data_IF_562778056560
#
_entry.id   IF_562778056560
#
_cell.length_a   1.000
_cell.length_b   1.000
_cell.length_c   1.000
_cell.angle_alpha   90.00
_cell.angle_beta   90.00
_cell.angle_gamma   90.00
#
_symmetry.space_group_name_H-M   'P 1'
#
loop_
_entity.id
_entity.type
_entity.pdbx_description
1 polymer ?
#
# COMPACT_ATOMS: atom_id res chain seq x y z
N UNK A 1 0.24 -4.57 14.74
CA UNK A 1 0.04 -4.21 13.12
C UNK A 1 -1.23 -3.47 12.65
N UNK A 2 -0.74 -2.06 12.46
CA UNK A 2 -1.64 -1.08 12.34
C UNK A 2 -2.11 -1.47 10.27
N UNK A 3 -0.95 -1.23 10.01
CA UNK A 3 -1.01 -1.64 8.38
C UNK A 3 -0.60 -2.61 8.29
N UNK A 4 -1.93 -3.71 7.42
CA UNK A 4 -1.36 -5.26 6.84
C UNK A 4 -2.20 -5.31 5.51
N UNK A 5 -1.87 -6.49 4.71
CA UNK A 5 -2.59 -6.88 3.88
C UNK A 5 -2.25 -8.71 3.87
N UNK A 6 -3.04 -9.05 3.10
CA UNK A 6 -3.23 -10.45 3.25
C UNK A 6 -2.39 -10.79 2.15
N UNK A 7 -1.67 -12.37 1.54
CA UNK A 7 -1.31 -13.02 1.33
C UNK A 7 -1.89 -14.07 0.74
N UNK A 8 -2.03 -13.85 -0.53
CA UNK A 8 -3.22 -15.19 -0.56
C UNK A 8 -2.49 -16.65 -1.87
N UNK A 9 -3.08 -17.81 -1.32
CA UNK A 9 -2.39 -18.78 -2.41
C UNK A 9 -3.25 -18.16 -3.76
N UNK A 10 -2.53 -18.63 -5.03
CA UNK A 10 -3.30 -18.31 -6.56
C UNK A 10 -3.91 -19.00 -7.16
N UNK A 11 -4.61 -20.57 -6.10
CA UNK A 11 -4.78 -21.51 -6.67
C UNK A 11 -6.26 -21.78 -6.02
N UNK A 12 -6.02 -21.50 -4.33
CA UNK A 12 -7.45 -21.49 -3.53
C UNK A 12 -7.84 -20.25 -3.02
N UNK A 13 -7.11 -19.41 -3.46
CA UNK A 13 -7.72 -18.05 -3.21
C UNK A 13 -7.61 -17.87 -1.49
N UNK A 14 -7.37 -18.65 -0.52
CA UNK A 14 -6.89 -18.91 0.72
C UNK A 14 -6.00 -18.41 1.01
N UNK A 15 -6.27 -17.24 2.19
CA UNK A 15 -5.16 -16.83 2.73
C UNK A 15 -4.37 -17.25 3.38
N UNK A 16 -2.53 -17.74 3.07
CA UNK A 16 -1.76 -18.10 3.39
C UNK A 16 -0.48 -17.39 4.20
N UNK A 17 -0.62 -16.12 4.35
CA UNK A 17 0.31 -14.99 5.07
C UNK A 17 -0.83 -14.00 5.40
N UNK A 18 0.04 -12.93 6.28
CA UNK A 18 -0.47 -11.51 6.66
C UNK A 18 0.54 -10.94 7.28
N UNK A 19 0.93 -9.49 6.31
CA UNK A 19 2.58 -9.31 6.58
C UNK A 19 1.79 -7.70 6.91
N UNK A 20 2.48 -7.07 7.37
CA UNK A 20 2.10 -5.72 8.39
C UNK A 20 3.36 -5.03 8.80
N UNK A 21 3.33 -4.10 9.38
CA UNK A 21 4.00 -3.28 10.23
C UNK A 21 3.17 -2.61 10.95
N UNK A 22 4.08 -1.52 12.02
CA UNK A 22 3.73 -0.93 13.13
C UNK A 22 3.86 0.70 12.85
N UNK A 23 4.87 0.95 12.38
CA UNK A 23 5.73 1.82 11.99
C UNK A 23 6.23 1.81 10.33
N UNK A 24 5.52 2.84 10.26
CA UNK A 24 6.16 3.83 8.19
C UNK A 24 6.65 4.61 8.88
N UNK A 25 7.92 5.27 8.02
CA UNK A 25 8.53 6.05 8.09
C UNK A 25 8.24 7.39 7.52
N UNK A 26 9.09 8.57 8.18
CA UNK A 26 8.18 9.77 7.70
C UNK A 26 7.87 9.82 6.22
N UNK A 27 9.11 9.82 5.79
CA UNK A 27 9.81 9.79 4.17
C UNK A 27 9.31 8.75 3.33
N UNK A 28 8.71 7.59 4.03
CA UNK A 28 7.74 6.53 3.04
C UNK A 28 6.09 7.44 3.17
N UNK A 29 5.90 8.10 3.71
CA UNK A 29 4.66 8.43 4.04
C UNK A 29 4.36 9.47 3.09
N UNK A 30 5.50 10.21 3.06
CA UNK A 30 5.49 11.35 1.96
C UNK A 30 5.74 10.78 0.61
N UNK A 31 6.05 10.10 0.17
CA UNK A 31 5.76 9.00 -1.17
C UNK A 31 4.42 8.63 -1.48
N UNK A 32 3.90 8.13 -0.42
CA UNK A 32 2.44 7.70 -0.69
C UNK A 32 1.58 9.28 -0.72
N UNK A 33 1.51 9.82 -0.76
CA UNK A 33 1.02 11.43 -0.57
C UNK A 33 1.32 12.08 -1.95
N UNK A 34 2.45 11.99 -2.62
CA UNK A 34 2.66 12.34 -3.94
C UNK A 34 2.42 11.62 -4.60
N UNK A 35 2.16 10.37 -4.72
CA UNK A 35 1.94 9.28 -5.41
C UNK A 35 -0.07 9.39 -5.65
N UNK A 36 -0.69 9.56 -4.48
CA UNK A 36 -1.80 9.86 -4.28
C UNK A 36 -1.87 11.49 -5.21
N UNK A 37 -1.58 12.49 -5.31
CA UNK A 37 -1.82 13.76 -5.67
C UNK A 37 -1.54 13.39 -7.85
N UNK A 38 -0.37 12.03 -7.53
CA UNK A 38 -0.29 12.20 -9.18
C UNK A 38 -1.24 10.96 -9.88
N UNK A 39 -1.63 10.51 -9.11
CA UNK A 39 -3.19 9.34 -9.53
C UNK A 39 -4.59 10.55 -10.05
N UNK A 40 -4.75 11.56 -8.79
CA UNK A 40 -5.91 12.37 -9.73
C UNK A 40 -5.61 12.78 -10.69
N UNK A 41 -4.28 13.15 -11.33
CA UNK A 41 -3.86 13.53 -12.90
C UNK A 41 -4.15 12.88 -13.61
N UNK A 42 -3.97 11.33 -13.55
CA UNK A 42 -3.91 10.47 -14.65
C UNK A 42 -4.97 9.39 -14.66
N UNK A 43 -5.21 8.64 -15.85
CA UNK A 43 -6.06 7.48 -15.96
C UNK A 43 -5.66 6.72 -15.81
N UNK A 44 -6.18 5.34 -14.79
CA UNK A 44 -5.61 4.18 -14.14
C UNK A 44 -5.56 2.94 -14.62
N UNK A 45 -3.33 3.01 -15.05
CA UNK A 45 -2.90 2.04 -15.88
C UNK A 45 -2.55 0.85 -15.01
N UNK A 46 -2.15 -0.25 -15.68
CA UNK A 46 -1.10 -1.46 -14.92
C UNK A 46 0.11 -0.71 -14.51
N UNK A 47 0.51 0.43 -14.89
CA UNK A 47 1.78 1.15 -14.08
C UNK A 47 1.50 1.81 -12.92
N UNK A 48 0.00 2.02 -12.49
CA UNK A 48 -0.13 2.57 -11.06
C UNK A 48 -0.06 0.98 -9.96
N UNK A 49 -0.57 -0.30 -10.58
CA UNK A 49 -0.53 -1.22 -9.64
C UNK A 49 0.61 -1.93 -9.75
N UNK A 50 2.13 -1.49 -10.10
CA UNK A 50 3.18 -1.79 -10.02
C UNK A 50 3.42 -0.73 -8.98
N UNK A 51 3.34 0.62 -8.97
CA UNK A 51 4.12 1.81 -8.36
C UNK A 51 3.33 1.59 -7.06
N UNK A 52 1.35 1.42 -6.86
CA UNK A 52 1.18 0.64 -5.53
C UNK A 52 1.47 -0.59 -4.92
N UNK A 53 2.41 -1.43 -5.69
CA UNK A 53 2.93 -2.48 -4.87
C UNK A 53 4.28 -2.06 -4.29
N UNK A 54 4.92 -0.99 -5.34
CA UNK A 54 5.87 -0.71 -5.07
C UNK A 54 5.88 -0.12 -3.71
N UNK A 55 4.84 0.96 -3.63
CA UNK A 55 4.78 2.12 -2.14
C UNK A 55 4.78 1.32 -1.04
N UNK A 56 3.70 -0.05 -0.94
CA UNK A 56 3.33 -0.70 -0.32
C UNK A 56 4.57 -1.75 0.26
N UNK A 57 5.29 -2.29 -0.75
CA UNK A 57 6.40 -3.15 -0.40
C UNK A 57 7.51 -1.89 0.62
N UNK A 58 7.74 -1.01 0.52
CA UNK A 58 8.52 0.22 0.75
C UNK A 58 8.17 0.45 2.43
N UNK A 59 6.39 0.37 2.66
CA UNK A 59 6.04 0.56 3.93
C UNK A 59 5.60 -0.63 4.57
N UNK A 60 5.64 -2.26 3.98
CA UNK A 60 6.04 -3.22 4.78
C UNK A 60 7.22 -3.92 3.85
N UNK A 61 8.08 -3.73 4.84
CA UNK A 61 9.73 -4.17 4.20
C UNK A 61 9.42 -5.82 4.13
N UNK A 62 8.47 -6.48 5.01
CA UNK A 62 8.41 -8.09 4.93
C UNK A 62 7.54 -8.69 3.83
N UNK A 63 6.79 -7.66 3.23
CA UNK A 63 6.11 -7.99 1.59
C UNK A 63 6.82 -7.96 0.66
N UNK A 64 7.29 -8.81 -0.31
CA UNK A 64 7.97 -8.47 -1.44
C UNK A 64 7.34 -8.33 -2.50
N UNK A 65 7.67 -7.76 -3.43
CA UNK A 65 6.81 -7.16 -4.84
C UNK A 65 6.16 -8.26 -5.51
N UNK A 66 6.82 -9.58 -5.83
CA UNK A 66 6.32 -10.49 -6.22
C UNK A 66 5.15 -10.98 -5.77
N UNK A 67 4.94 -11.10 -3.99
CA UNK A 67 3.84 -11.13 -3.25
C UNK A 67 2.87 -10.10 -3.69
N UNK A 68 3.05 -8.80 -3.85
CA UNK A 68 2.30 -7.17 -3.77
C UNK A 68 1.73 -7.55 -4.85
N UNK A 69 2.59 -7.87 -6.02
CA UNK A 69 1.75 -8.01 -7.40
C UNK A 69 0.65 -9.39 -7.66
N UNK A 70 1.49 -9.95 -7.24
CA UNK A 70 0.46 -11.52 -7.74
C UNK A 70 -0.57 -12.14 -6.95
N UNK A 71 0.19 -12.37 -5.99
CA UNK A 71 -0.89 -12.98 -4.11
C UNK A 71 -1.38 -12.31 -3.46
N UNK A 72 -1.18 -10.34 -3.59
CA UNK A 72 -2.17 -10.10 -3.15
C UNK A 72 -3.67 -9.31 -4.25
N UNK A 73 -4.56 -9.21 -3.35
CA UNK A 73 -5.77 -8.71 -4.13
C UNK A 73 -5.37 -7.39 -4.41
N UNK A 74 -6.10 -6.58 -5.54
CA UNK A 74 -5.15 -5.41 -5.84
C UNK A 74 -6.19 -4.41 -4.97
N UNK A 75 -7.89 -4.88 -4.41
CA UNK A 75 -8.55 -4.03 -3.93
C UNK A 75 -7.99 -3.74 -2.29
N UNK A 76 -7.27 -4.90 -1.86
CA UNK A 76 -7.11 -4.75 -0.79
C UNK A 76 -5.52 -4.04 -0.84
N UNK A 77 -4.40 -3.92 -1.38
CA UNK A 77 -3.41 -2.83 -1.94
C UNK A 77 -4.32 -1.25 -2.33
N UNK A 78 -5.42 -1.40 -2.68
CA UNK A 78 -5.58 0.43 -3.04
C UNK A 78 -5.92 0.40 -1.26
N UNK A 79 -6.85 -0.32 -0.76
CA UNK A 79 -7.57 -0.08 0.44
C UNK A 79 -6.17 0.39 1.52
N UNK A 80 -4.86 -0.74 1.73
CA UNK A 80 -4.26 -0.27 2.43
C UNK A 80 -3.43 0.90 1.99
N UNK A 81 -3.31 1.14 0.43
CA UNK A 81 -2.38 2.54 -0.06
C UNK A 81 -3.20 3.87 0.49
N UNK A 82 -4.79 3.64 0.72
CA UNK A 82 -5.84 4.67 1.07
C UNK A 82 -5.64 5.38 2.44
N UNK A 83 -5.45 3.95 3.43
CA UNK A 83 -5.63 4.48 4.84
C UNK A 83 -3.88 4.83 4.88
N UNK A 84 -2.51 4.64 3.90
CA UNK A 84 -1.81 4.94 4.68
C UNK A 84 -1.73 6.44 4.37
N UNK A 85 -2.29 7.04 3.17
CA UNK A 85 -1.99 8.18 2.78
C UNK A 85 -3.12 9.13 3.55
N UNK A 86 -4.44 8.33 4.33
CA UNK A 86 -5.26 9.03 5.11
C UNK A 86 -4.49 9.55 6.19
N UNK A 87 -3.68 8.21 6.86
CA UNK A 87 -2.75 8.54 7.65
C UNK A 87 -1.76 9.51 7.51
N UNK A 88 -0.80 10.09 7.02
CA UNK A 88 0.04 10.53 6.34
C UNK A 88 -0.66 12.14 6.21
N UNK A 89 -1.91 12.17 5.78
CA UNK A 89 -2.36 13.57 5.70
C UNK A 89 -2.50 13.88 7.03
N UNK A 90 -3.34 13.23 7.85
CA UNK A 90 -3.73 13.51 9.47
C UNK A 90 -2.31 14.08 10.32
N UNK A 91 -1.38 13.42 9.78
CA UNK A 91 -0.34 14.04 10.47
C UNK A 91 0.47 15.69 9.85
N UNK A 92 0.19 15.53 8.58
CA UNK A 92 0.66 16.79 7.32
C UNK A 92 -0.58 18.40 7.67
N UNK A 93 -1.86 17.75 8.47
CA UNK A 93 -2.75 19.00 8.81
C UNK A 93 -2.72 17.97 10.50
N UNK A 94 -2.27 18.60 11.44
CA UNK A 94 -2.67 18.22 12.98
C UNK A 94 -4.01 19.71 13.08
N UNK A 95 -5.15 18.94 13.38
CA UNK A 95 -6.02 19.66 13.77
C UNK A 95 -5.75 20.00 15.04
N UNK A 96 -5.51 21.85 14.76
CA UNK A 96 -5.56 22.67 16.01
C UNK A 96 -6.84 22.46 15.92
#
# INVERSE_FOLDING_TARGET
MKYSINVYNLETSEIIATKGTDFISMGVFLRFIDAFEGMEKKSTSKESVEKIADLVCAAIPTLTKEEAINQCDFGDLMALFTQIVNSAQNIRQPKN
#
